data_IF_587798170503
#
_entry.id   IF_587798170503
#
_cell.length_a   1.000
_cell.length_b   1.000
_cell.length_c   1.000
_cell.angle_alpha   90.00
_cell.angle_beta   90.00
_cell.angle_gamma   90.00
#
_symmetry.space_group_name_H-M   'P 1'
#
loop_
_entity.id
_entity.type
_entity.pdbx_description
1 polymer ?
#
# COMPACT_ATOMS: atom_id res chain seq x y z
N UNK A 1 21.72 -20.55 45.36
CA UNK A 1 22.71 -20.19 44.37
C UNK A 1 21.62 -19.92 43.38
N UNK A 2 21.69 -18.94 42.50
CA UNK A 2 20.82 -18.14 41.69
C UNK A 2 21.31 -18.37 40.43
N UNK A 3 21.66 -18.79 39.47
CA UNK A 3 21.79 -19.02 37.97
C UNK A 3 21.42 -17.55 37.30
N UNK A 4 21.51 -16.70 36.77
CA UNK A 4 21.39 -15.63 36.14
C UNK A 4 21.89 -15.57 35.02
N UNK A 5 20.99 -16.09 34.21
CA UNK A 5 20.95 -16.80 32.36
C UNK A 5 21.22 -14.86 31.94
N UNK A 6 22.27 -14.63 31.58
CA UNK A 6 22.69 -13.55 30.70
C UNK A 6 21.16 -13.55 29.44
N UNK A 7 19.99 -13.18 29.32
CA UNK A 7 19.57 -12.67 28.48
C UNK A 7 20.24 -11.91 27.22
N UNK A 8 20.68 -12.40 26.20
CA UNK A 8 21.27 -11.20 25.14
C UNK A 8 19.84 -10.97 24.24
N UNK A 9 19.48 -9.62 24.25
CA UNK A 9 18.33 -9.21 23.68
C UNK A 9 19.24 -8.45 22.35
N UNK A 10 19.05 -8.96 21.68
CA UNK A 10 19.45 -8.71 20.08
C UNK A 10 17.93 -7.75 19.56
N UNK A 11 18.35 -6.39 19.65
CA UNK A 11 17.47 -5.59 18.79
C UNK A 11 17.75 -5.69 16.99
N UNK A 12 16.93 -6.46 16.79
CA UNK A 12 16.04 -7.02 15.57
C UNK A 12 15.18 -6.12 14.85
N UNK A 13 14.87 -4.44 15.53
CA UNK A 13 13.88 -3.66 15.34
C UNK A 13 13.99 -2.56 14.46
N UNK A 14 14.01 -2.99 13.09
CA UNK A 14 14.29 -1.80 12.14
C UNK A 14 13.33 -1.19 12.44
N UNK A 15 13.00 0.28 13.09
CA UNK A 15 12.51 1.65 13.60
C UNK A 15 11.85 1.46 12.23
N UNK A 16 10.27 2.14 12.13
CA UNK A 16 9.54 3.11 11.62
C UNK A 16 10.21 4.53 10.52
N UNK A 17 11.30 4.91 11.34
CA UNK A 17 12.30 5.89 11.17
C UNK A 17 13.16 5.88 10.23
N UNK A 18 13.46 4.16 10.16
CA UNK A 18 15.10 3.63 9.34
C UNK A 18 14.39 3.91 7.78
N UNK A 19 13.00 3.37 7.76
CA UNK A 19 12.28 3.78 6.73
C UNK A 19 11.54 4.86 5.77
N UNK A 20 12.23 5.87 6.86
CA UNK A 20 11.66 7.25 6.39
C UNK A 20 9.59 7.84 6.83
N UNK A 21 9.45 6.76 8.16
CA UNK A 21 8.03 6.85 8.10
C UNK A 21 7.85 7.44 9.50
N UNK A 22 6.82 7.53 9.91
CA UNK A 22 6.27 7.55 11.57
C UNK A 22 4.96 7.44 11.46
N UNK A 23 4.28 7.05 12.59
CA UNK A 23 3.01 7.62 12.57
C UNK A 23 2.17 8.50 13.05
N UNK A 24 1.04 9.30 12.50
CA UNK A 24 0.79 10.29 12.64
C UNK A 24 -0.55 10.26 13.32
N UNK A 25 -1.08 11.19 13.85
CA UNK A 25 -2.24 11.74 14.95
C UNK A 25 -3.17 11.25 15.14
N UNK A 26 -3.33 10.46 13.62
CA UNK A 26 -4.67 9.99 13.63
C UNK A 26 -4.29 8.16 13.33
N UNK A 27 -3.21 8.02 13.69
CA UNK A 27 -3.07 6.45 13.91
C UNK A 27 -2.04 5.94 12.63
N UNK A 28 -2.16 6.80 11.70
CA UNK A 28 -2.23 6.89 10.18
C UNK A 28 -0.44 6.39 9.98
N UNK A 29 0.41 5.87 9.02
CA UNK A 29 1.64 6.08 8.14
C UNK A 29 1.50 6.78 7.66
N UNK A 30 2.54 8.35 8.19
CA UNK A 30 2.93 8.95 7.23
C UNK A 30 4.70 9.04 7.09
N UNK A 31 4.85 9.50 6.18
CA UNK A 31 6.38 10.20 6.07
C UNK A 31 6.72 11.11 7.13
N UNK A 32 8.30 11.01 7.42
CA UNK A 32 8.60 11.89 8.52
C UNK A 32 8.14 13.11 9.11
N UNK A 33 7.94 13.98 7.54
CA UNK A 33 7.61 15.26 7.29
C UNK A 33 6.03 15.40 7.75
N UNK A 34 5.72 14.27 7.67
CA UNK A 34 4.25 14.46 7.99
C UNK A 34 3.12 14.39 6.97
N UNK A 35 3.93 14.41 5.59
CA UNK A 35 3.37 13.97 4.32
C UNK A 35 2.58 13.10 4.08
N UNK A 36 1.63 12.99 4.10
CA UNK A 36 0.55 11.75 3.29
C UNK A 36 1.28 10.79 2.57
N UNK A 37 1.10 9.56 3.15
CA UNK A 37 1.94 8.45 1.89
C UNK A 37 0.37 8.43 0.89
N UNK A 38 1.11 8.71 -0.67
CA UNK A 38 0.20 8.40 -1.61
C UNK A 38 -0.16 6.85 -1.88
N UNK A 39 -1.02 6.65 -1.56
CA UNK A 39 -1.42 5.14 -1.73
C UNK A 39 -1.91 4.84 -3.26
N UNK A 40 -2.33 5.89 -4.07
CA UNK A 40 -2.23 6.48 -5.66
C UNK A 40 -0.51 6.45 -6.26
N UNK A 41 0.12 5.43 -6.19
CA UNK A 41 1.38 5.59 -6.86
C UNK A 41 0.81 5.95 -8.46
N UNK A 42 1.35 6.77 -8.92
CA UNK A 42 1.01 7.31 -10.74
C UNK A 42 1.11 5.97 -11.52
N UNK A 43 2.02 5.20 -11.23
CA UNK A 43 1.72 3.89 -12.42
C UNK A 43 1.06 3.26 -11.82
N UNK A 44 -0.18 3.43 -10.68
CA UNK A 44 -1.42 3.05 -10.83
C UNK A 44 -2.63 3.73 -11.57
N UNK A 45 -2.69 4.57 -11.44
CA UNK A 45 -3.60 5.56 -12.30
C UNK A 45 -2.84 5.67 -13.49
N UNK A 46 -2.25 5.45 -14.37
CA UNK A 46 -1.95 4.32 -15.62
C UNK A 46 -2.51 3.44 -16.12
N UNK A 47 -2.56 2.47 -15.50
CA UNK A 47 -3.01 1.56 -15.79
C UNK A 47 -4.76 1.64 -15.94
N UNK A 48 -5.19 2.77 -14.98
CA UNK A 48 -6.52 3.17 -15.24
C UNK A 48 -7.18 4.26 -16.03
N UNK A 49 -6.04 5.19 -16.48
CA UNK A 49 -6.24 6.18 -17.68
C UNK A 49 -6.06 4.95 -19.00
N UNK A 50 -5.29 4.11 -19.08
CA UNK A 50 -5.31 3.90 -20.64
C UNK A 50 -6.54 2.86 -20.84
N UNK A 51 -6.96 2.78 -22.35
CA UNK A 51 -8.24 1.62 -22.48
C UNK A 51 -7.89 -0.02 -22.71
N UNK A 52 -9.02 -0.44 -22.54
CA UNK A 52 -8.60 -2.29 -22.27
C UNK A 52 -7.72 -2.18 -23.45
N UNK A 53 -7.16 -3.07 -23.50
CA UNK A 53 -5.68 -3.83 -25.06
C UNK A 53 -4.92 -2.55 -25.31
N UNK A 54 -5.04 -1.14 -25.25
CA UNK A 54 -3.43 -0.48 -25.38
C UNK A 54 -2.32 -0.85 -24.43
N UNK A 55 -1.10 -0.48 -24.93
CA UNK A 55 0.38 -1.49 -24.54
C UNK A 55 0.42 -0.15 -22.97
N UNK A 56 0.80 -1.41 -22.06
CA UNK A 56 1.64 -0.97 -20.91
C UNK A 56 2.59 -0.76 -21.27
N UNK A 57 3.15 0.62 -20.35
CA UNK A 57 4.64 1.00 -20.32
C UNK A 57 5.64 0.23 -19.85
N UNK A 58 6.98 0.18 -20.71
CA UNK A 58 7.62 -1.32 -20.28
C UNK A 58 8.01 -1.16 -19.00
N UNK A 59 7.95 -2.07 -18.14
CA UNK A 59 8.92 -1.95 -16.82
C UNK A 59 8.22 -2.95 -15.61
N UNK A 60 8.87 -3.11 -14.76
CA UNK A 60 9.10 -4.37 -13.86
C UNK A 60 7.65 -3.85 -13.20
N UNK A 61 7.13 -2.97 -12.64
CA UNK A 61 5.89 -2.70 -12.25
C UNK A 61 4.41 -2.82 -13.47
N UNK A 62 4.61 -2.81 -14.28
CA UNK A 62 3.89 -3.50 -15.85
C UNK A 62 3.54 -4.86 -16.08
N UNK A 63 4.97 -5.62 -15.51
CA UNK A 63 4.93 -6.93 -16.22
C UNK A 63 3.90 -7.68 -15.43
N UNK A 64 2.95 -8.53 -16.35
CA UNK A 64 1.75 -9.20 -16.57
C UNK A 64 0.10 -8.48 -15.81
N UNK A 65 0.52 -7.12 -15.58
CA UNK A 65 -0.73 -6.66 -15.25
C UNK A 65 -1.62 -6.32 -17.07
N UNK A 66 -2.87 -6.13 -16.84
CA UNK A 66 -3.89 -5.83 -17.91
C UNK A 66 -3.99 -4.16 -17.31
N UNK A 67 -4.10 -3.33 -19.17
CA UNK A 67 -4.62 -1.95 -18.88
C UNK A 67 -6.06 -1.64 -18.49
N UNK A 68 -6.69 -0.63 -18.71
CA UNK A 68 -7.66 -0.42 -18.26
C UNK A 68 -8.34 -0.45 -16.77
N UNK A 69 -9.30 -0.48 -16.70
CA UNK A 69 -10.14 -0.43 -15.30
C UNK A 69 -10.90 -2.03 -15.28
N UNK A 70 -10.55 -2.71 -13.89
CA UNK A 70 -10.73 -3.65 -13.85
C UNK A 70 -12.66 -3.86 -13.46
N UNK A 71 -12.84 -4.95 -14.30
CA UNK A 71 -14.48 -5.45 -14.53
C UNK A 71 -15.74 -5.64 -13.69
N UNK A 72 -15.83 -4.04 -13.27
CA UNK A 72 -16.64 -3.97 -11.70
C UNK A 72 -18.16 -4.67 -11.96
N UNK A 73 -18.60 -6.19 -12.20
CA UNK A 73 -19.64 -6.65 -12.35
C UNK A 73 -20.46 -6.34 -10.74
N UNK A 74 -21.39 -5.26 -10.65
CA UNK A 74 -22.20 -5.11 -9.85
C UNK A 74 -23.60 -5.51 -10.36
N UNK A 75 -23.78 -6.31 -8.63
CA UNK A 75 -24.93 -7.41 -8.41
C UNK A 75 -25.77 -6.94 -7.81
N UNK A 76 -26.99 -7.25 -7.90
CA UNK A 76 -28.58 -6.37 -7.64
C UNK A 76 -28.10 -6.65 -6.22
N UNK A 77 -27.44 -7.51 -5.23
CA UNK A 77 -27.22 -7.35 -4.01
C UNK A 77 -26.19 -6.16 -3.68
N UNK A 78 -25.37 -5.81 -4.12
CA UNK A 78 -24.70 -4.64 -4.11
C UNK A 78 -25.45 -3.30 -4.10
N UNK A 79 -26.87 -3.39 -4.55
CA UNK A 79 -27.16 -1.84 -4.31
C UNK A 79 -28.05 -1.40 -3.10
N UNK A 80 -28.51 -2.69 -2.33
CA UNK A 80 -29.27 -2.84 -1.52
C UNK A 80 -28.31 -2.15 0.14
N UNK A 81 -26.96 -1.99 -0.46
CA UNK A 81 -26.05 -1.41 0.62
C UNK A 81 -25.56 -0.23 0.23
N UNK A 82 -25.99 0.29 -0.86
CA UNK A 82 -25.50 1.36 -1.58
C UNK A 82 -26.76 2.69 -1.21
N UNK A 83 -27.22 2.52 -0.90
CA UNK A 83 -28.18 3.44 -0.57
C UNK A 83 -28.14 4.31 0.92
N UNK A 84 -27.48 5.52 1.00
CA UNK A 84 -27.36 5.74 2.13
C UNK A 84 -28.56 6.54 2.35
#
# INVERSE_FOLDING_TARGET
MKEYFASKTVDVTQSLSDFGLKLGDDGKLVRLDGSRIKTNAAFKEWIYKLKAGERLPRGRYFKNKRPGKPLMIQDEFHSLFSSK
#
